data_IF_654334178559
#
_entry.id   IF_654334178559
#
_cell.length_a   1.000
_cell.length_b   1.000
_cell.length_c   1.000
_cell.angle_alpha   90.00
_cell.angle_beta   90.00
_cell.angle_gamma   90.00
#
_symmetry.space_group_name_H-M   'P 1'
#
loop_
_entity.id
_entity.type
_entity.pdbx_description
1 polymer ?
#
# COMPACT_ATOMS: atom_id res chain seq x y z
N UNK A 1 83.96 -8.24 -11.60
CA UNK A 1 82.85 -7.78 -12.28
C UNK A 1 81.67 -8.47 -11.99
N UNK A 2 80.32 -7.96 -12.10
CA UNK A 2 79.29 -7.93 -11.90
C UNK A 2 78.61 -8.36 -10.52
N UNK A 3 77.73 -7.91 -9.68
CA UNK A 3 76.50 -6.58 -9.82
C UNK A 3 75.45 -6.72 -8.92
N UNK A 4 75.36 -5.82 -8.52
CA UNK A 4 73.62 -5.51 -7.31
C UNK A 4 72.97 -6.28 -8.02
N UNK A 5 71.99 -6.52 -7.18
CA UNK A 5 70.42 -6.36 -7.03
C UNK A 5 69.81 -6.69 -5.95
N UNK A 6 69.02 -5.15 -5.92
CA UNK A 6 68.29 -4.89 -4.92
C UNK A 6 66.56 -5.45 -4.96
N UNK A 7 66.18 -5.85 -4.66
CA UNK A 7 64.41 -6.06 -4.40
C UNK A 7 63.67 -5.66 -3.27
N UNK A 8 63.19 -4.46 -3.52
CA UNK A 8 62.07 -3.92 -2.85
C UNK A 8 60.75 -4.50 -2.95
N UNK A 9 60.17 -5.52 -2.10
CA UNK A 9 58.91 -6.21 -2.40
C UNK A 9 57.86 -4.68 -1.38
N UNK A 10 57.74 -3.78 -2.24
CA UNK A 10 55.80 -3.30 -1.85
C UNK A 10 55.44 -4.33 -2.16
N UNK A 11 54.50 -4.78 -0.90
CA UNK A 11 53.13 -5.50 -1.37
C UNK A 11 52.11 -4.62 -0.27
N UNK A 12 51.70 -3.28 -1.48
CA UNK A 12 50.38 -2.74 -0.65
C UNK A 12 49.27 -3.28 -1.55
N UNK A 13 48.51 -4.08 -1.72
CA UNK A 13 46.92 -3.56 -1.56
C UNK A 13 46.11 -4.46 -1.61
N UNK A 14 45.51 -4.36 0.27
CA UNK A 14 43.54 -3.85 0.30
C UNK A 14 42.82 -4.77 -0.34
N UNK A 15 42.47 -5.89 0.61
CA UNK A 15 40.96 -6.25 -0.27
C UNK A 15 40.01 -6.80 1.43
N UNK A 16 40.29 -5.55 2.00
CA UNK A 16 38.72 -5.43 2.51
C UNK A 16 38.21 -5.05 2.02
N UNK A 17 37.25 -5.56 1.04
CA UNK A 17 35.83 -5.75 0.64
C UNK A 17 34.81 -5.78 1.71
N UNK A 18 35.37 -4.54 2.40
CA UNK A 18 33.85 -4.34 3.69
C UNK A 18 32.87 -4.09 2.43
N UNK A 19 32.31 -4.68 2.47
CA UNK A 19 30.43 -4.81 1.76
C UNK A 19 30.45 -3.02 2.26
N UNK A 20 30.58 -2.14 1.39
CA UNK A 20 29.60 -1.09 2.33
C UNK A 20 28.13 -1.46 1.70
N UNK A 21 27.34 -2.15 2.92
CA UNK A 21 25.64 -2.56 3.04
C UNK A 21 25.73 -0.90 3.88
N UNK A 22 25.28 -0.08 2.16
CA UNK A 22 24.74 1.08 2.91
C UNK A 22 23.78 0.78 3.57
N UNK A 23 23.66 1.15 4.73
CA UNK A 23 22.55 1.24 6.27
C UNK A 23 21.54 1.52 5.70
N UNK A 24 20.63 0.88 5.12
CA UNK A 24 19.12 0.57 4.36
C UNK A 24 18.27 0.95 5.49
N UNK A 25 17.92 1.97 5.69
CA UNK A 25 17.32 1.96 7.51
C UNK A 25 15.84 1.61 7.00
N UNK A 26 15.43 0.73 7.82
CA UNK A 26 13.89 -0.22 7.66
C UNK A 26 13.26 0.80 9.06
N UNK A 27 12.22 0.68 8.43
CA UNK A 27 10.70 1.52 9.35
C UNK A 27 9.92 0.65 8.58
N UNK A 28 8.51 0.76 10.11
CA UNK A 28 7.06 0.60 10.19
C UNK A 28 6.90 1.25 9.59
N UNK A 29 5.95 1.10 8.58
CA UNK A 29 4.41 1.91 8.23
C UNK A 29 3.48 1.96 8.62
N UNK A 30 2.56 2.29 8.48
CA UNK A 30 0.73 1.93 8.66
C UNK A 30 0.25 2.50 7.59
N UNK A 31 -0.86 1.69 6.93
CA UNK A 31 -1.40 1.80 5.52
C UNK A 31 -2.50 1.91 5.97
N UNK A 32 -3.63 3.15 6.26
CA UNK A 32 -5.26 2.72 6.14
C UNK A 32 -5.62 2.51 5.30
N UNK A 33 -6.37 1.68 4.86
CA UNK A 33 -6.90 1.67 3.41
C UNK A 33 -8.52 2.04 3.80
N UNK A 34 -9.08 3.19 2.60
CA UNK A 34 -10.06 3.67 2.94
C UNK A 34 -11.46 2.55 2.39
N UNK A 35 -12.12 2.70 3.58
CA UNK A 35 -13.43 1.34 3.70
C UNK A 35 -13.06 -0.19 4.41
N UNK A 36 -11.97 0.14 4.53
CA UNK A 36 -11.30 -1.01 5.65
C UNK A 36 -12.09 -1.17 7.23
N UNK A 37 -11.66 -1.94 7.86
CA UNK A 37 -12.41 -1.96 9.28
C UNK A 37 -11.02 -1.59 9.80
N UNK A 38 -9.97 -1.33 9.41
CA UNK A 38 -8.55 -0.78 9.91
C UNK A 38 -7.67 -0.97 9.62
N UNK A 39 -6.42 -0.35 9.95
CA UNK A 39 -4.62 -0.01 8.79
C UNK A 39 -4.59 -1.65 9.15
N UNK A 40 -3.28 -1.69 8.25
CA UNK A 40 -2.38 -2.47 8.13
C UNK A 40 -1.01 -2.12 8.11
N UNK A 41 -0.25 -3.02 9.11
CA UNK A 41 1.22 -2.34 9.15
C UNK A 41 1.95 -3.11 9.09
N UNK A 42 3.20 -2.92 7.93
CA UNK A 42 4.30 -3.92 7.99
C UNK A 42 5.50 -3.18 7.91
N UNK A 43 6.93 -3.54 7.41
CA UNK A 43 8.27 -2.68 7.55
C UNK A 43 8.71 -2.53 6.12
N UNK A 44 9.44 -1.87 5.63
CA UNK A 44 9.78 -0.90 4.68
C UNK A 44 10.85 -0.97 4.53
N UNK A 45 12.17 -0.35 3.53
CA UNK A 45 13.12 -0.11 3.27
C UNK A 45 12.84 1.49 3.02
N UNK A 46 13.39 2.36 3.31
CA UNK A 46 14.09 3.68 2.95
C UNK A 46 13.75 3.73 1.29
N UNK A 47 14.37 2.79 0.50
CA UNK A 47 14.72 2.66 -0.84
C UNK A 47 13.90 2.19 -1.73
N UNK A 48 12.79 2.00 -0.77
CA UNK A 48 11.38 1.21 -1.69
C UNK A 48 10.55 2.47 -1.70
N UNK A 49 9.95 1.86 -3.36
CA UNK A 49 8.99 3.08 -4.20
C UNK A 49 7.80 2.79 -3.52
N UNK A 50 7.14 3.81 -3.72
CA UNK A 50 5.83 4.16 -3.64
C UNK A 50 4.82 2.91 -3.96
N UNK A 51 5.09 2.44 -5.47
CA UNK A 51 4.42 1.64 -5.99
C UNK A 51 4.86 0.45 -5.38
N UNK A 52 5.97 -0.19 -4.99
CA UNK A 52 6.36 -1.47 -4.19
C UNK A 52 6.13 -1.48 -2.63
N UNK A 53 5.49 -0.16 -2.13
CA UNK A 53 5.33 -0.22 -0.74
C UNK A 53 3.65 -0.79 -1.30
N UNK A 54 2.68 -0.01 -2.37
CA UNK A 54 1.43 -0.01 -2.24
C UNK A 54 1.40 -1.83 -2.87
N UNK A 55 2.35 -2.42 -3.91
CA UNK A 55 2.01 -3.65 -3.88
C UNK A 55 2.18 -4.46 -2.54
N UNK A 56 3.30 -4.39 -1.90
CA UNK A 56 3.02 -4.81 -0.86
C UNK A 56 1.94 -4.62 0.19
N UNK A 57 1.37 -3.63 0.60
CA UNK A 57 0.20 -3.06 1.44
C UNK A 57 -0.82 -3.81 0.93
N UNK A 58 -1.28 -4.28 -0.90
CA UNK A 58 -2.40 -5.00 -1.62
C UNK A 58 -2.12 -6.57 -1.12
N UNK A 59 -1.39 -6.87 -0.77
CA UNK A 59 -0.76 -8.21 -0.66
C UNK A 59 -0.71 -8.55 0.58
N UNK A 60 -0.33 -7.80 1.46
CA UNK A 60 -0.51 -7.84 2.99
C UNK A 60 -1.98 -7.57 3.26
N UNK A 61 -3.03 -6.61 2.97
CA UNK A 61 -4.26 -7.05 3.13
C UNK A 61 -5.21 -7.96 2.49
N UNK A 62 -4.21 -8.96 1.56
CA UNK A 62 -5.60 -9.70 1.25
C UNK A 62 -4.64 -11.32 2.00
N UNK A 63 -3.88 -11.02 2.34
CA UNK A 63 -3.17 -12.62 3.23
C UNK A 63 -4.22 -12.29 4.89
N UNK A 64 -4.62 -10.94 5.06
CA UNK A 64 -5.11 -10.66 6.06
C UNK A 64 -6.84 -11.30 5.96
N UNK A 65 -7.04 -11.41 4.88
CA UNK A 65 -8.76 -11.61 4.44
C UNK A 65 -9.31 -10.68 4.46
N UNK A 66 -9.21 -9.21 4.36
CA UNK A 66 -9.86 -8.05 4.59
C UNK A 66 -11.07 -8.02 3.28
N UNK A 67 -12.22 -6.91 4.04
CA UNK A 67 -12.85 -6.65 2.81
C UNK A 67 -12.53 -4.86 3.35
N UNK A 68 -13.04 -4.19 2.11
CA UNK A 68 -13.68 -4.76 0.72
C UNK A 68 -12.84 -5.51 -0.24
N UNK A 69 -12.46 -5.94 -0.86
CA UNK A 69 -11.81 -6.36 -2.21
C UNK A 69 -11.33 -6.05 -2.58
N UNK A 70 -9.80 -5.00 -2.90
CA UNK A 70 -9.05 -4.38 -3.52
C UNK A 70 -8.66 -5.04 -4.68
N UNK A 71 -8.20 -6.27 -5.01
CA UNK A 71 -7.36 -6.97 -6.02
C UNK A 71 -5.83 -6.51 -6.30
N UNK A 72 -5.17 -6.67 -7.24
CA UNK A 72 -3.64 -6.29 -7.13
C UNK A 72 -2.78 -5.45 -7.67
N UNK A 73 -3.87 -5.02 -8.78
CA UNK A 73 -3.01 -3.22 -9.43
C UNK A 73 -2.89 -2.47 -9.09
N UNK A 74 -1.43 -2.25 -9.08
CA UNK A 74 -1.22 -0.92 -8.26
C UNK A 74 -1.59 0.36 -8.77
N UNK A 75 -1.88 0.16 -10.15
CA UNK A 75 -2.07 1.75 -10.95
C UNK A 75 -3.79 2.08 -10.57
N UNK A 76 -4.15 1.39 -9.90
CA UNK A 76 -5.44 1.25 -9.84
C UNK A 76 -5.77 2.22 -8.43
N UNK A 77 -4.50 2.57 -7.46
CA UNK A 77 -4.67 3.08 -6.26
C UNK A 77 -3.51 4.21 -6.23
N UNK A 78 -4.22 5.68 -5.42
CA UNK A 78 -3.35 6.24 -4.75
C UNK A 78 -2.85 6.12 -3.04
N UNK A 79 -1.49 6.45 -3.39
CA UNK A 79 -1.10 6.62 -1.20
C UNK A 79 -0.94 8.13 -1.66
N UNK A 80 -1.52 8.40 -0.18
CA UNK A 80 -1.82 9.65 0.33
C UNK A 80 -1.08 9.37 1.74
N UNK A 81 -0.01 10.72 2.16
CA UNK A 81 0.03 11.07 3.45
C UNK A 81 -0.86 11.43 4.45
N UNK A 82 -1.40 11.34 5.60
CA UNK A 82 -2.42 11.56 6.17
C UNK A 82 -2.24 12.87 6.99
N UNK A 83 -0.21 13.16 6.73
CA UNK A 83 0.20 14.56 7.35
C UNK A 83 0.44 15.62 6.28
N UNK A 84 0.56 15.33 4.84
CA UNK A 84 0.70 16.37 3.81
C UNK A 84 -0.81 16.81 2.87
N UNK A 85 -0.76 18.23 2.53
CA UNK A 85 -1.74 18.61 1.60
C UNK A 85 -2.41 17.92 0.41
N UNK A 86 -2.92 17.13 0.66
CA UNK A 86 -4.08 16.52 0.17
C UNK A 86 -3.82 15.86 -1.36
N UNK A 87 -2.04 15.65 -1.36
CA UNK A 87 -1.53 15.57 -2.96
C UNK A 87 -1.30 13.97 -2.82
N UNK A 88 -1.73 12.88 -3.85
CA UNK A 88 -1.00 11.49 -3.84
C UNK A 88 0.02 11.62 -4.10
N UNK A 89 0.83 10.92 -3.33
CA UNK A 89 2.64 10.41 -3.65
C UNK A 89 2.98 9.97 -5.14
N UNK A 90 4.12 10.29 -5.54
CA UNK A 90 4.71 9.60 -7.39
C UNK A 90 4.73 8.30 -6.74
N UNK A 91 3.97 7.22 -7.46
CA UNK A 91 4.56 5.48 -7.47
C UNK A 91 5.81 5.73 -7.43
N UNK A 92 6.72 6.26 -8.72
CA UNK A 92 7.79 6.35 -8.87
C UNK A 92 9.43 6.75 -7.95
N UNK A 93 8.22 7.81 -6.83
CA UNK A 93 9.10 8.19 -5.49
C UNK A 93 9.68 7.22 -4.37
N UNK A 94 10.74 7.23 -4.06
CA UNK A 94 10.96 6.69 -2.98
C UNK A 94 9.93 7.00 -1.42
N UNK A 95 9.95 6.10 -0.67
CA UNK A 95 8.73 6.16 0.46
C UNK A 95 9.42 6.95 1.40
N UNK A 96 10.64 6.86 1.67
CA UNK A 96 11.82 7.97 2.77
C UNK A 96 11.89 9.34 2.23
N UNK A 97 11.26 9.67 0.98
CA UNK A 97 11.20 11.30 0.87
C UNK A 97 10.07 11.92 1.13
N UNK A 98 8.81 11.12 1.21
CA UNK A 98 7.56 11.71 2.53
C UNK A 98 7.98 11.19 3.69
N UNK A 99 7.92 12.68 4.52
CA UNK A 99 8.51 12.44 6.12
C UNK A 99 7.37 11.64 7.01
N UNK A 100 6.14 11.40 5.82
CA UNK A 100 5.19 10.33 7.40
C UNK A 100 5.66 8.97 7.36
N UNK A 101 4.84 8.22 8.31
CA UNK A 101 4.86 6.60 8.58
C UNK A 101 3.34 6.59 8.44
N UNK A 102 2.70 7.11 8.60
CA UNK A 102 1.19 6.88 8.55
C UNK A 102 0.33 7.33 7.04
N UNK A 103 0.28 6.04 6.54
CA UNK A 103 -0.31 7.00 4.73
C UNK A 103 -1.41 6.37 5.10
N UNK A 104 -2.53 6.95 3.67
CA UNK A 104 -3.66 6.47 3.36
C UNK A 104 -4.18 6.06 1.59
N UNK A 105 -4.23 4.34 1.39
CA UNK A 105 -4.64 3.91 0.17
C UNK A 105 -5.95 4.00 0.08
N UNK A 106 -6.64 4.53 -1.57
CA UNK A 106 -7.73 4.91 -1.81
C UNK A 106 -7.53 4.30 -3.42
N UNK A 107 -8.59 3.24 -3.50
CA UNK A 107 -8.92 3.32 -4.71
C UNK A 107 -9.02 4.39 -5.97
N UNK A 108 -8.83 4.11 -7.04
CA UNK A 108 -9.14 5.44 -7.61
C UNK A 108 -10.46 4.69 -8.78
N UNK A 109 -11.62 5.56 -8.76
CA UNK A 109 -12.44 5.79 -9.06
C UNK A 109 -12.12 5.66 -10.77
N UNK A 110 -12.61 4.46 -11.30
CA UNK A 110 -12.38 4.21 -12.94
C UNK A 110 -13.73 4.86 -12.83
N UNK A 111 -14.14 5.69 -13.63
CA UNK A 111 -15.38 5.83 -13.86
C UNK A 111 -15.96 5.16 -15.25
N UNK A 112 -16.94 4.54 -14.91
CA UNK A 112 -16.95 3.39 -15.97
C UNK A 112 -17.91 4.60 -17.33
N UNK A 113 -17.09 4.50 -18.11
CA UNK A 113 -17.22 5.81 -19.55
C UNK A 113 -19.22 4.92 -19.37
N UNK A 114 -19.63 6.12 -19.36
CA UNK A 114 -21.40 5.81 -19.78
C UNK A 114 -21.54 6.03 -20.73
N UNK A 115 -21.04 5.45 -21.63
CA UNK A 115 -21.22 5.52 -23.16
C UNK A 115 -23.17 5.66 -23.14
N UNK A 116 -23.33 6.78 -23.21
CA UNK A 116 -24.95 7.34 -23.39
C UNK A 116 -25.96 6.38 -24.38
N UNK A 117 -26.49 5.38 -23.71
CA UNK A 117 -27.43 4.82 -24.55
C UNK A 117 -28.81 4.59 -23.22
N UNK A 118 -29.40 5.80 -23.73
CA UNK A 118 -30.67 6.00 -24.24
C UNK A 118 -31.82 6.06 -22.49
N UNK A 119 -31.81 7.21 -22.24
CA UNK A 119 -33.24 7.36 -21.42
C UNK A 119 -34.28 7.42 -22.54
N UNK A 120 -34.88 5.93 -22.63
CA UNK A 120 -36.53 6.51 -22.44
C UNK A 120 -37.11 4.96 -22.37
N UNK A 121 -37.92 4.61 -21.62
CA UNK A 121 -39.34 3.76 -21.63
C UNK A 121 -38.82 2.37 -21.43
N UNK A 122 -39.57 1.44 -20.31
CA UNK A 122 -40.71 1.60 -20.42
C UNK A 122 -40.89 1.11 -18.63
N UNK A 123 -41.91 1.32 -18.32
CA UNK A 123 -42.42 0.29 -17.02
C UNK A 123 -42.69 -0.83 -17.23
N UNK A 124 -42.38 -2.21 -16.50
CA UNK A 124 -43.29 -3.50 -16.50
C UNK A 124 -42.58 -4.50 -15.87
N UNK A 125 -42.95 -4.90 -14.36
CA UNK A 125 -43.06 -5.71 -14.05
C UNK A 125 -42.00 -6.58 -13.22
N UNK A 126 -41.84 -6.61 -11.78
CA UNK A 126 -41.54 -8.45 -11.33
C UNK A 126 -40.30 -8.89 -11.79
N UNK A 127 -39.17 -9.00 -10.45
CA UNK A 127 -39.72 -8.83 -9.09
C UNK A 127 -38.34 -9.50 -8.47
N UNK A 128 -38.03 -9.60 -6.98
CA UNK A 128 -37.44 -9.59 -6.19
C UNK A 128 -36.29 -9.39 -5.14
N UNK A 129 -36.49 -8.83 -4.37
CA UNK A 129 -35.14 -8.87 -3.29
C UNK A 129 -34.99 -7.42 -2.89
N UNK A 130 -35.87 -7.41 -1.93
CA UNK A 130 -35.43 -5.68 -1.08
C UNK A 130 -34.13 -6.31 0.05
N UNK A 131 -33.43 -6.36 -0.45
CA UNK A 131 -31.83 -5.83 0.83
C UNK A 131 -32.38 -5.04 1.34
N UNK A 132 -32.87 -3.86 1.40
CA UNK A 132 -33.25 -2.87 2.72
C UNK A 132 -34.32 -2.89 3.25
N UNK A 133 -34.79 -4.28 3.44
CA UNK A 133 -35.67 -4.35 4.71
C UNK A 133 -35.09 -5.31 6.06
N UNK A 134 -33.78 -5.60 6.18
CA UNK A 134 -33.37 -6.29 7.40
C UNK A 134 -32.44 -5.23 8.03
N UNK A 135 -31.90 -4.31 7.97
CA UNK A 135 -31.26 -3.50 8.64
C UNK A 135 -31.93 -2.61 9.47
N UNK A 136 -33.70 -2.59 9.76
CA UNK A 136 -34.46 -2.11 10.91
C UNK A 136 -35.04 -3.11 11.98
N UNK A 137 -33.86 -3.59 13.14
CA UNK A 137 -34.79 -4.27 14.27
C UNK A 137 -33.51 -3.50 15.51
N UNK A 138 -33.91 -2.69 15.85
CA UNK A 138 -33.09 -2.24 17.29
C UNK A 138 -33.13 -3.60 18.03
N UNK A 139 -32.16 -4.31 18.87
CA UNK A 139 -32.33 -5.33 19.89
C UNK A 139 -32.35 -5.24 21.13
N UNK A 140 -34.21 -5.33 20.83
CA UNK A 140 -34.75 -5.26 22.41
C UNK A 140 -34.32 -6.88 23.17
N UNK A 141 -33.19 -6.17 23.86
CA UNK A 141 -33.08 -7.02 25.21
C UNK A 141 -33.71 -6.64 26.72
N UNK A 142 -35.14 -7.06 26.55
CA UNK A 142 -35.48 -6.88 28.19
C UNK A 142 -35.91 -8.29 28.56
N UNK A 143 -34.94 -8.63 29.63
CA UNK A 143 -34.36 -9.68 30.67
C UNK A 143 -35.39 -9.42 31.43
N UNK A 144 -35.92 -10.55 31.65
CA UNK A 144 -37.08 -10.59 32.99
C UNK A 144 -36.22 -11.54 33.79
N UNK A 145 -36.29 -10.99 34.96
CA UNK A 145 -35.94 -11.71 36.00
C UNK A 145 -37.07 -12.33 36.50
N UNK A 146 -36.96 -13.04 37.10
CA UNK A 146 -38.07 -13.75 38.31
C UNK A 146 -37.83 -13.20 39.88
#
# INVERSE_FOLDING_TARGET
MMGQQKQKNHNKNNNDKKSKEAKTGRFLVTITVLGSAGPIRFVVNEKDTVSKVTSTALKSYAREGRLPLLGTNVDHFFLYSVNSTSQALDPAETISSCESRNFCLCKKQMQPQMTEARSEMVSTRKGNGSWKTWLNKPFGFKIYSH
#
